data_IF_207504197941
#
_entry.id   IF_207504197941
#
_cell.length_a   1.000
_cell.length_b   1.000
_cell.length_c   1.000
_cell.angle_alpha   90.00
_cell.angle_beta   90.00
_cell.angle_gamma   90.00
#
_symmetry.space_group_name_H-M   'P 1'
#
loop_
_entity.id
_entity.type
_entity.pdbx_description
1 polymer ?
#
# COMPACT_ATOMS: atom_id res chain seq x y z
N UNK A 1 25.00 -11.42 -16.78
CA UNK A 1 23.59 -10.50 -17.34
C UNK A 1 22.78 -9.84 -16.20
N UNK A 2 22.57 -9.16 -17.58
CA UNK A 2 21.57 -8.02 -16.44
C UNK A 2 20.37 -8.73 -16.64
N UNK A 3 19.62 -8.87 -14.78
CA UNK A 3 18.16 -9.04 -14.80
C UNK A 3 17.56 -8.42 -15.37
N UNK A 4 16.74 -8.15 -16.41
CA UNK A 4 15.89 -7.47 -16.84
C UNK A 4 14.51 -8.09 -16.30
N UNK A 5 14.15 -7.28 -15.46
CA UNK A 5 12.70 -7.72 -14.81
C UNK A 5 11.85 -7.85 -16.81
N UNK A 6 10.62 -8.95 -16.10
CA UNK A 6 9.40 -8.50 -17.21
C UNK A 6 8.57 -7.15 -16.53
N UNK A 7 7.62 -6.89 -17.64
CA UNK A 7 6.74 -5.65 -17.02
C UNK A 7 6.15 -6.01 -16.14
N UNK A 8 5.87 -7.39 -15.83
CA UNK A 8 4.81 -7.55 -14.55
C UNK A 8 5.62 -7.72 -13.06
N UNK A 9 7.23 -8.09 -13.43
CA UNK A 9 7.88 -8.26 -11.89
C UNK A 9 8.01 -7.08 -11.50
N UNK A 10 8.58 -6.02 -12.99
CA UNK A 10 8.36 -4.33 -12.52
C UNK A 10 7.46 -3.54 -12.26
N UNK A 11 6.17 -3.80 -12.30
CA UNK A 11 5.08 -3.18 -11.55
C UNK A 11 4.62 -3.76 -10.67
N UNK A 12 4.86 -5.60 -10.11
CA UNK A 12 5.22 -6.06 -8.64
C UNK A 12 6.28 -4.90 -7.98
N UNK A 13 7.32 -4.57 -8.21
CA UNK A 13 8.18 -4.08 -7.55
C UNK A 13 7.67 -3.04 -7.13
N UNK A 14 7.14 -2.07 -8.25
CA UNK A 14 6.90 -0.65 -7.91
C UNK A 14 5.91 -1.05 -6.74
N UNK A 15 4.49 -1.07 -6.90
CA UNK A 15 3.78 -1.54 -6.27
C UNK A 15 3.87 -2.10 -5.09
N UNK A 16 5.00 -3.13 -4.23
CA UNK A 16 5.35 -3.45 -3.27
C UNK A 16 6.68 -2.11 -2.25
N UNK A 17 7.20 -0.89 -3.51
CA UNK A 17 7.91 -0.59 -2.96
C UNK A 17 7.88 0.98 -2.83
N UNK A 18 6.49 1.71 -3.61
CA UNK A 18 6.38 3.16 -4.42
C UNK A 18 5.35 3.11 -3.70
N UNK A 19 3.69 2.32 -3.87
CA UNK A 19 2.47 2.29 -3.96
C UNK A 19 2.62 2.63 -2.20
N UNK A 20 3.25 1.64 -1.24
CA UNK A 20 2.70 1.69 0.23
C UNK A 20 2.88 2.54 0.47
N UNK A 21 4.17 3.33 -0.02
CA UNK A 21 4.82 4.57 1.08
C UNK A 21 4.12 5.85 0.39
N UNK A 22 3.44 5.74 -1.02
CA UNK A 22 2.39 6.62 -1.34
C UNK A 22 1.08 6.41 -0.49
N UNK A 23 0.50 5.24 -0.09
CA UNK A 23 -0.76 5.18 0.57
C UNK A 23 -0.79 5.59 1.76
N UNK A 24 0.54 5.41 2.09
CA UNK A 24 0.84 6.12 3.80
C UNK A 24 0.92 7.26 4.00
N UNK A 25 1.42 7.99 3.66
CA UNK A 25 1.19 9.35 3.63
C UNK A 25 -0.15 10.10 3.74
N UNK A 26 -1.14 9.36 2.56
CA UNK A 26 -2.81 9.80 2.43
C UNK A 26 -3.22 8.94 3.64
N UNK A 27 -3.06 7.94 3.91
CA UNK A 27 -3.83 7.40 5.35
C UNK A 27 -3.41 8.20 6.23
N UNK A 28 -2.12 8.48 6.69
CA UNK A 28 -1.73 8.86 7.77
C UNK A 28 -2.20 10.25 8.45
N UNK A 29 -2.21 11.09 6.94
CA UNK A 29 -3.14 12.48 6.83
C UNK A 29 -4.53 12.15 7.38
N UNK A 30 -5.35 11.46 6.47
CA UNK A 30 -6.68 11.44 7.00
C UNK A 30 -6.87 10.77 8.34
N UNK A 31 -6.45 10.33 8.37
CA UNK A 31 -6.81 8.83 9.99
C UNK A 31 -6.48 9.77 11.35
N UNK A 32 -4.99 10.63 11.00
CA UNK A 32 -5.03 11.28 12.30
C UNK A 32 -6.05 12.65 12.27
N UNK A 33 -5.98 12.79 11.10
CA UNK A 33 -7.16 14.18 11.42
C UNK A 33 -8.65 14.05 12.01
N UNK A 34 -8.98 12.70 11.56
CA UNK A 34 -10.40 12.07 12.23
C UNK A 34 -10.19 11.28 13.48
N UNK A 35 -9.33 11.33 13.86
CA UNK A 35 -8.74 9.70 14.73
C UNK A 35 -8.67 11.48 16.33
N UNK A 36 -8.35 12.55 15.74
CA UNK A 36 -8.10 13.81 16.40
C UNK A 36 -9.37 14.14 16.62
N UNK A 37 -10.64 14.79 15.85
CA UNK A 37 -11.27 15.25 16.04
C UNK A 37 -12.71 14.37 16.72
N UNK A 38 -12.17 12.57 16.75
CA UNK A 38 -13.45 11.74 17.53
C UNK A 38 -12.28 11.31 19.02
N UNK A 39 -11.06 11.49 19.36
CA UNK A 39 -10.67 11.23 20.22
C UNK A 39 -10.16 10.74 20.21
N UNK A 40 -9.75 9.71 19.44
CA UNK A 40 -9.43 8.48 19.15
C UNK A 40 -7.49 8.14 19.62
N UNK A 41 -7.06 6.93 19.89
CA UNK A 41 -6.29 7.10 20.77
C UNK A 41 -4.66 6.79 19.28
N UNK A 42 -3.97 7.61 19.28
CA UNK A 42 -2.68 7.58 17.95
C UNK A 42 -2.17 6.45 17.76
N UNK A 43 -2.03 5.52 18.83
CA UNK A 43 -1.39 4.12 18.32
C UNK A 43 -2.55 3.26 17.61
N UNK A 44 -3.46 3.31 17.92
CA UNK A 44 -4.68 2.64 17.53
C UNK A 44 -5.05 3.20 16.26
N UNK A 45 -4.80 4.15 15.97
CA UNK A 45 -5.05 4.58 14.62
C UNK A 45 -3.76 4.59 13.87
N UNK A 46 -2.35 4.53 14.15
CA UNK A 46 -1.05 3.79 13.58
C UNK A 46 -1.52 2.69 12.89
N UNK A 47 -1.94 1.69 13.99
CA UNK A 47 -2.27 0.36 13.64
C UNK A 47 -3.12 -0.07 12.35
N UNK A 48 -4.23 0.85 12.80
CA UNK A 48 -4.95 0.89 11.48
C UNK A 48 -4.71 0.91 10.52
N UNK A 49 -4.06 1.86 10.44
CA UNK A 49 -3.21 2.62 8.86
C UNK A 49 -2.18 1.69 8.73
N UNK A 50 -1.67 0.37 9.08
CA UNK A 50 -0.53 -0.35 8.80
C UNK A 50 -1.62 -1.61 8.10
N UNK A 51 -2.13 -1.77 8.86
CA UNK A 51 -3.56 -2.92 8.24
C UNK A 51 -4.49 -2.40 6.97
N UNK A 52 -4.55 -0.99 6.95
CA UNK A 52 -5.25 -0.61 5.10
C UNK A 52 -4.16 -0.92 4.51
N UNK A 53 -2.80 -0.32 4.74
CA UNK A 53 -1.80 -0.17 3.53
C UNK A 53 -1.13 -1.96 3.32
N UNK A 54 -1.38 -2.68 4.36
CA UNK A 54 -1.13 -4.49 4.01
C UNK A 54 -2.54 -4.77 2.54
N UNK A 55 -3.69 -4.29 3.33
CA UNK A 55 -4.51 -4.82 2.35
C UNK A 55 -4.46 -4.58 0.87
N UNK A 56 -4.59 -3.15 1.21
CA UNK A 56 -4.62 -2.19 -0.58
C UNK A 56 -2.84 -2.67 -1.33
N UNK A 57 -2.25 -3.10 -0.60
CA UNK A 57 -0.88 -3.51 -1.44
C UNK A 57 -1.12 -5.08 -1.72
N UNK A 58 -1.67 -5.95 -0.96
CA UNK A 58 -1.96 -7.38 -1.55
C UNK A 58 -3.58 -7.38 -2.45
N UNK A 59 -4.08 -6.97 -2.16
CA UNK A 59 -5.25 -6.68 -3.19
C UNK A 59 -4.90 -5.85 -4.62
N UNK A 60 -3.98 -5.32 -4.78
CA UNK A 60 -3.53 -4.56 -6.02
C UNK A 60 -2.45 -5.68 -6.67
N UNK A 61 -1.21 -6.14 -5.64
CA UNK A 61 -0.97 -7.43 -5.80
C UNK A 61 -1.66 -8.46 -6.46
N UNK A 62 -2.52 -8.90 -5.83
CA UNK A 62 -3.13 -10.17 -6.47
C UNK A 62 -3.86 -9.75 -7.88
N UNK A 63 -4.39 -8.21 -8.04
CA UNK A 63 -5.25 -8.01 -9.40
C UNK A 63 -4.07 -8.12 -10.14
N UNK A 64 -2.43 -7.97 -9.72
CA UNK A 64 -1.38 -7.95 -11.10
C UNK A 64 -1.13 -9.41 -11.49
N UNK A 65 -1.43 -10.28 -10.46
CA UNK A 65 -1.13 -11.57 -10.73
C UNK A 65 -1.75 -12.22 -11.50
N UNK A 66 -3.06 -11.76 -11.66
CA UNK A 66 -4.43 -12.09 -12.52
C UNK A 66 -3.67 -11.39 -14.24
N UNK A 67 -2.69 -10.88 -14.60
CA UNK A 67 -2.49 -10.75 -15.73
C UNK A 67 -1.76 -11.70 -16.39
N UNK A 68 -2.15 -12.57 -17.85
CA UNK A 68 -1.57 -13.66 -18.08
C UNK A 68 -0.79 -12.80 -19.16
N UNK A 69 0.25 -12.55 -19.25
CA UNK A 69 1.34 -11.94 -20.18
C UNK A 69 0.74 -12.82 -21.79
N UNK A 70 0.11 -12.27 -22.65
CA UNK A 70 -0.28 -12.53 -24.40
C UNK A 70 1.13 -12.00 -25.51
#
# INVERSE_FOLDING_TARGET
>A
MEYKLTPIEDLRNWAEYYLKKAIHDDLYTIAHKYGKENNWDDVEVDFMIEEIEDKLVEGILNVIDTYEED
#
